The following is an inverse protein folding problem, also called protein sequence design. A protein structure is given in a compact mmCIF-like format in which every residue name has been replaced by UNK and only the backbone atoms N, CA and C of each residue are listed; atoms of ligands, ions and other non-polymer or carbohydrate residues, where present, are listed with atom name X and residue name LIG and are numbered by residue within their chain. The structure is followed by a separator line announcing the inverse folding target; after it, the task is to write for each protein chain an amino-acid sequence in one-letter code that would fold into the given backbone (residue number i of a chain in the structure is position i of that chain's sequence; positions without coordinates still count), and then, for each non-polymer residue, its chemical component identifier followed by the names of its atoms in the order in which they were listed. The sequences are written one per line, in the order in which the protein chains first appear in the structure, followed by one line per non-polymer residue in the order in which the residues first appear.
data_IF_300039741474
#
_entry.id   IF_300039741474
#
_cell.length_a   1.000
_cell.length_b   1.000
_cell.length_c   1.000
_cell.angle_alpha   90.00
_cell.angle_beta   90.00
_cell.angle_gamma   90.00
#
_symmetry.space_group_name_H-M   'P 1'
#
loop_
_entity.id
_entity.type
_entity.pdbx_description
1 polymer ?
#
# COMPACT_ATOMS: atom_id res chain seq x y z
N UNK A 1 -26.76 -14.03 9.43
CA UNK A 1 -25.28 -14.92 9.09
C UNK A 1 -24.78 -14.07 7.92
N UNK A 2 -24.87 -12.84 7.65
CA UNK A 2 -24.40 -12.17 5.88
C UNK A 2 -23.36 -10.75 6.82
N UNK A 3 -23.86 -10.27 8.01
CA UNK A 3 -22.87 -9.37 8.78
C UNK A 3 -21.70 -10.20 9.01
N UNK A 4 -21.51 -11.56 9.53
CA UNK A 4 -20.30 -11.89 9.90
C UNK A 4 -19.23 -11.92 8.71
N UNK A 5 -19.72 -12.48 7.97
CA UNK A 5 -18.89 -12.40 6.16
C UNK A 5 -18.27 -10.91 6.20
N UNK A 6 -19.30 -9.84 5.87
CA UNK A 6 -18.79 -8.63 5.69
C UNK A 6 -17.59 -8.00 6.32
N UNK A 7 -17.71 -8.24 7.65
CA UNK A 7 -16.66 -7.91 9.24
C UNK A 7 -15.48 -8.79 8.66
N UNK A 8 -15.65 -10.20 8.05
CA UNK A 8 -14.21 -10.54 8.11
C UNK A 8 -13.21 -10.16 6.68
N UNK A 9 -14.43 -9.47 5.59
CA UNK A 9 -13.59 -9.37 4.48
C UNK A 9 -13.34 -7.69 4.71
N UNK A 10 -13.22 -7.26 5.19
CA UNK A 10 -12.85 -6.03 5.88
C UNK A 10 -12.26 -6.06 6.76
N UNK A 11 -11.99 -6.63 7.40
CA UNK A 11 -10.48 -7.02 8.58
C UNK A 11 -9.78 -7.82 7.70
N UNK A 12 -10.20 -8.61 6.84
CA UNK A 12 -8.94 -8.92 5.90
C UNK A 12 -8.22 -7.55 5.05
N UNK A 13 -9.49 -7.23 3.99
CA UNK A 13 -8.28 -5.71 3.59
C UNK A 13 -7.80 -5.03 4.23
N UNK A 14 -8.12 -4.70 5.96
CA UNK A 14 -6.93 -4.20 6.60
C UNK A 14 -5.37 -4.66 6.81
N UNK A 15 -5.74 -5.78 6.97
CA UNK A 15 -4.57 -6.87 7.39
C UNK A 15 -3.53 -7.02 6.13
N UNK A 16 -4.22 -7.03 5.03
CA UNK A 16 -3.50 -6.94 3.93
C UNK A 16 -2.63 -6.01 3.52
N UNK A 17 -3.88 -4.40 3.12
CA UNK A 17 -3.59 -3.42 3.32
C UNK A 17 -1.99 -2.72 4.42
N UNK A 18 -2.16 -3.60 5.64
CA UNK A 18 -0.80 -3.04 6.39
C UNK A 18 0.16 -4.05 5.94
N UNK A 19 0.08 -5.40 5.44
CA UNK A 19 1.23 -5.89 4.90
C UNK A 19 1.53 -5.94 3.67
N UNK A 20 1.13 -5.58 2.88
CA UNK A 20 1.46 -4.57 1.17
C UNK A 20 1.76 -3.14 1.64
N UNK A 21 1.75 -2.47 2.66
CA UNK A 21 2.13 -1.10 3.09
C UNK A 21 3.52 -1.46 3.86
N UNK A 22 3.46 -2.42 4.47
CA UNK A 22 4.80 -2.99 5.24
C UNK A 22 5.89 -3.19 4.14
N UNK A 23 5.18 -4.23 2.93
CA UNK A 23 6.54 -4.53 1.94
C UNK A 23 6.70 -3.33 1.23
N UNK A 24 6.32 -2.44 0.68
CA UNK A 24 6.09 -1.39 0.20
C UNK A 24 7.69 -0.76 0.68
N UNK A 25 7.02 -0.16 1.77
CA UNK A 25 8.42 0.08 2.74
C UNK A 25 9.65 -0.24 2.90
N UNK A 26 9.84 -1.44 2.96
CA UNK A 26 10.91 -2.45 2.74
C UNK A 26 11.64 -2.13 1.11
N UNK A 27 10.61 -2.37 0.11
CA UNK A 27 11.66 -1.88 -0.81
C UNK A 27 11.65 -0.52 -1.37
N UNK A 28 10.91 0.52 -0.69
CA UNK A 28 11.12 1.59 -0.83
C UNK A 28 12.73 2.00 -0.19
N UNK A 29 12.96 1.22 1.08
CA UNK A 29 13.99 1.11 1.65
C UNK A 29 15.36 0.66 1.16
N UNK A 30 15.09 -0.55 0.21
CA UNK A 30 16.37 -1.15 0.01
C UNK A 30 16.74 -0.36 -1.53
N UNK A 31 15.56 0.00 -2.36
CA UNK A 31 16.04 1.26 -3.13
C UNK A 31 17.06 2.57 -2.89
N UNK A 32 16.52 2.73 -1.72
CA UNK A 32 17.41 4.03 -1.38
C UNK A 32 18.48 3.44 -0.75
N UNK A 33 18.93 2.10 -0.83
CA UNK A 33 20.69 1.36 0.54
C UNK A 33 21.12 1.62 -1.20
N UNK A 34 20.44 0.80 -2.24
CA UNK A 34 21.35 0.29 -3.51
C UNK A 34 21.70 1.60 -4.18
N UNK A 35 21.20 3.23 -4.10
CA UNK A 35 21.31 4.03 -4.72
C UNK A 35 22.70 4.41 -4.17
N UNK A 36 24.06 4.14 -4.60
CA UNK A 36 25.30 4.63 -4.12
C UNK A 36 25.29 6.13 -5.25
N UNK A 37 24.42 6.66 -6.38
CA UNK A 37 24.08 7.21 -6.97
C UNK A 37 23.36 8.78 -5.75
N UNK A 38 23.80 9.20 -5.25
CA UNK A 38 23.44 10.51 -4.43
C UNK A 38 22.49 11.38 -5.34
N UNK A 39 22.29 11.52 -6.22
CA UNK A 39 22.14 12.82 -6.81
C UNK A 39 21.42 12.31 -8.36
N UNK A 40 20.41 10.98 -8.44
CA UNK A 40 19.74 10.79 -9.23
C UNK A 40 18.14 11.27 -8.65
N UNK A 41 17.36 11.57 -9.77
CA UNK A 41 15.62 11.97 -9.58
C UNK A 41 15.21 10.42 -8.68
N UNK A 42 15.61 9.51 -8.76
CA UNK A 42 15.18 8.21 -8.29
C UNK A 42 14.85 8.07 -6.80
N UNK A 43 15.79 8.80 -6.12
CA UNK A 43 15.65 9.08 -4.96
C UNK A 43 14.24 10.14 -4.33
N UNK A 44 13.57 10.85 -5.21
CA UNK A 44 12.54 11.71 -5.00
C UNK A 44 11.72 10.39 -4.91
N UNK A 45 11.52 9.65 -6.21
CA UNK A 45 10.46 8.83 -6.21
C UNK A 45 10.43 8.04 -5.12
N UNK A 46 11.84 7.44 -5.02
CA UNK A 46 11.23 6.47 -3.37
C UNK A 46 11.21 6.51 -2.12
N UNK A 47 11.23 8.78 -1.86
CA UNK A 47 10.48 9.21 -1.24
C UNK A 47 9.43 9.28 -1.37
N UNK A 48 8.43 9.54 -2.15
CA UNK A 48 7.42 9.41 -2.16
C UNK A 48 6.46 8.28 -2.16
N UNK A 49 6.91 6.67 -2.52
CA UNK A 49 7.00 5.83 -2.50
C UNK A 49 6.53 5.63 -1.14
N UNK A 50 7.81 5.57 -0.06
CA UNK A 50 8.13 5.20 1.69
C UNK A 50 6.44 6.05 1.94
N UNK A 51 6.36 7.51 1.57
CA UNK A 51 5.47 8.38 2.20
C UNK A 51 3.80 7.28 1.51
N UNK A 52 3.55 7.35 0.69
CA UNK A 52 2.21 6.23 0.27
C UNK A 52 2.33 5.18 1.08
N UNK A 53 3.32 4.52 1.27
CA UNK A 53 3.45 3.34 2.10
C UNK A 53 3.37 3.10 3.38
N UNK A 54 3.63 4.51 4.19
CA UNK A 54 3.11 4.82 4.96
C UNK A 54 1.45 4.88 5.56
N UNK A 55 1.12 5.98 4.19
CA UNK A 55 -0.16 6.47 4.00
C UNK A 55 -1.58 5.11 4.39
N UNK A 56 -0.89 4.50 3.48
CA UNK A 56 -1.54 2.72 3.27
C UNK A 56 -1.42 1.99 4.81
N UNK A 57 -0.73 1.81 5.03
CA UNK A 57 -0.52 0.93 6.41
C UNK A 57 -1.37 1.78 7.30
N UNK A 58 -1.84 3.13 7.91
CA UNK A 58 -2.79 3.98 8.27
C UNK A 58 -3.76 3.70 7.91
N UNK A 59 -4.32 3.80 6.39
CA UNK A 59 -5.54 3.55 5.83
C UNK A 59 -5.98 2.21 6.39
N UNK A 60 -4.84 0.87 6.70
CA UNK A 60 -5.35 -0.03 7.17
C UNK A 60 -5.41 -0.52 8.29
N UNK A 61 -4.95 0.14 9.46
CA UNK A 61 -5.23 0.46 10.98
C UNK A 61 -6.50 0.77 11.39
N UNK A 62 -6.70 2.36 10.29
CA UNK A 62 -7.37 2.97 11.15
C UNK A 62 -8.42 3.12 9.52
N UNK A 63 -9.78 1.99 8.90
CA UNK A 63 -10.27 2.52 7.91
C UNK A 63 -10.93 3.04 7.80
N UNK A 64 -11.14 4.20 6.49
CA UNK A 64 -12.70 5.22 6.86
C UNK A 64 -13.53 4.76 5.76
N UNK A 65 -14.33 5.74 5.60
CA UNK A 65 -15.82 5.17 4.35
C UNK A 65 -15.12 4.64 2.61
N UNK A 66 -14.34 5.34 2.19
CA UNK A 66 -13.66 5.54 1.41
C UNK A 66 -12.22 4.44 0.97
N UNK A 67 -11.80 4.12 1.67
CA UNK A 67 -10.48 3.10 1.86
C UNK A 67 -10.23 2.58 0.89
N UNK A 68 -11.16 1.39 0.05
CA UNK A 68 -10.65 0.69 -0.59
C UNK A 68 -10.55 1.46 -2.57
N UNK A 69 -10.92 2.42 -2.69
CA UNK A 69 -10.97 3.59 -3.75
C UNK A 69 -9.90 4.27 -3.27
N UNK A 70 -9.31 4.71 -2.31
CA UNK A 70 -8.26 5.33 -1.99
C UNK A 70 -7.11 4.11 -1.92
N UNK A 71 -7.09 2.75 -1.59
CA UNK A 71 -5.71 1.90 -1.56
C UNK A 71 -5.86 1.58 -3.14
N UNK A 72 -6.79 1.46 -3.88
CA UNK A 72 -6.57 1.41 -5.33
C UNK A 72 -5.54 2.73 -6.15
N UNK A 73 -6.19 3.59 -5.68
CA UNK A 73 -5.08 4.80 -6.04
C UNK A 73 -3.87 4.63 -5.93
N UNK A 74 -3.54 4.64 -4.26
CA UNK A 74 -2.41 4.14 -3.84
C UNK A 74 -1.40 3.11 -4.40
N UNK A 75 -1.75 2.07 -4.48
CA UNK A 75 -1.54 0.74 -5.05
C UNK A 75 -0.65 1.25 -6.49
N UNK A 76 -2.00 2.03 -7.00
CA UNK A 76 -1.26 2.59 -8.31
C UNK A 76 -0.14 3.26 -8.38
N UNK A 77 -0.28 4.01 -7.62
CA UNK A 77 0.63 5.04 -7.28
C UNK A 77 1.95 4.52 -6.99
N UNK A 78 2.24 3.81 -6.12
CA UNK A 78 3.08 2.83 -6.00
C UNK A 78 3.75 2.35 -6.85
N UNK A 79 3.05 1.57 -7.51
CA UNK A 79 3.93 0.82 -9.09
C UNK A 79 4.61 1.58 -9.45
N UNK A 80 4.10 2.66 -9.69
CA UNK A 80 4.79 3.94 -10.70
C UNK A 80 6.05 4.18 -10.32
N UNK A 81 5.84 4.84 -8.89
CA UNK A 81 7.03 5.40 -8.07
C UNK A 81 7.90 3.98 -7.71
N UNK A 82 7.86 2.85 -8.25
CA UNK A 82 9.08 1.73 -7.78
C UNK A 82 8.49 0.99 -6.86
N UNK A 83 7.65 0.54 -6.25
CA UNK A 83 7.15 -0.26 -5.50
C UNK A 83 6.53 -1.28 -6.06
N UNK A 84 6.98 -1.97 -6.58
CA UNK A 84 5.85 -3.21 -7.23
C UNK A 84 5.57 -4.11 -6.54
N UNK A 85 6.40 -4.96 -5.82
CA UNK A 85 5.45 -6.12 -5.07
C UNK A 85 4.80 -5.36 -3.82
N UNK A 86 4.86 -4.37 -3.06
CA UNK A 86 4.17 -3.82 -2.02
C UNK A 86 2.81 -2.87 -2.80
N UNK A 87 2.80 -2.33 -3.94
CA UNK A 87 1.95 -1.87 -4.66
C UNK A 87 0.68 -2.94 -4.99
N UNK A 88 1.44 -4.18 -5.23
CA UNK A 88 0.51 -5.25 -6.07
C UNK A 88 -0.19 -5.42 -4.99
N UNK A 89 0.62 -5.98 -3.55
CA UNK A 89 -0.56 -6.74 -2.65
C UNK A 89 -1.57 -5.53 -1.93
N UNK A 90 -1.12 -3.73 -2.30
CA UNK A 90 -1.59 -3.24 -1.76
C UNK A 90 -3.12 -3.03 -2.42
N UNK A 91 -3.23 -3.24 -3.59
CA UNK A 91 -4.32 -3.43 -4.99
C UNK A 91 -5.02 -4.80 -5.03
N UNK A 92 -4.24 -5.92 -4.32
CA UNK A 92 -5.21 -6.53 -3.79
C UNK A 92 -6.11 -6.44 -2.48
N UNK A 93 -5.72 -5.75 -1.59
CA UNK A 93 -6.43 -5.19 -0.59
C UNK A 93 -7.43 -4.29 -0.67
N UNK A 94 -7.07 -3.64 -1.64
CA UNK A 94 -8.15 -2.40 -2.29
C UNK A 94 -9.21 -3.24 -3.17
N UNK A 95 -9.10 -4.78 -4.02
CA UNK A 95 -9.99 -5.58 -4.49
C UNK A 95 -10.96 -6.26 -3.45
N UNK A 96 -10.22 -6.62 -2.39
CA UNK A 96 -10.73 -7.54 -0.82
C UNK A 96 -11.79 -6.37 -0.45
N UNK A 97 -11.44 -5.05 -0.56
CA UNK A 97 -12.32 -3.59 0.53
C UNK A 97 -13.74 -3.19 -0.43
N UNK A 98 -13.58 -3.64 -2.22
CA UNK A 98 -14.42 -3.68 -2.40
C UNK A 98 -15.39 -4.58 -2.95
N UNK A 99 -14.99 -5.75 -2.84
CA UNK A 99 -15.70 -6.76 -3.03
C UNK A 99 -16.15 -6.79 -1.43
N UNK A 100 -16.07 -6.73 -0.47
CA UNK A 100 -16.74 -6.58 1.15
C UNK A 100 -18.04 -5.81 1.01
#
# INVERSE_FOLDING_TARGET
MVWSKLQASDKLMCVVAIIGGIISLIESGLHMLDLFEFWSFGIIFDLIALVLAIIAILLGIKPVHYTPSILVLLGLFLIIFGSWIGGIVVLIAALIGILS
#
